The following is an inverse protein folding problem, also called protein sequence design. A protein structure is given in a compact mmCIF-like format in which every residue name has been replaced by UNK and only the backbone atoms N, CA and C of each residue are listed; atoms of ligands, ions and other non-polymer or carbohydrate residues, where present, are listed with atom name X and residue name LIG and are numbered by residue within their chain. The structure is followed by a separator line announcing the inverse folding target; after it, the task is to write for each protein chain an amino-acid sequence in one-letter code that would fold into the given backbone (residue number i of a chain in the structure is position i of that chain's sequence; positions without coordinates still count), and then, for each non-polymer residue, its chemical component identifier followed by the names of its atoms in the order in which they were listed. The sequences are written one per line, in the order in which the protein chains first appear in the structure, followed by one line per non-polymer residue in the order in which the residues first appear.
data_IF_355470903412
#
_entry.id   IF_355470903412
#
_cell.length_a   1.000
_cell.length_b   1.000
_cell.length_c   1.000
_cell.angle_alpha   90.00
_cell.angle_beta   90.00
_cell.angle_gamma   90.00
#
_symmetry.space_group_name_H-M   'P 1'
#
loop_
_entity.id
_entity.type
_entity.pdbx_description
1 polymer ?
#
# COMPACT_ATOMS: atom_id res chain seq x y z
N UNK A 1 6.01 26.88 -0.52
CA UNK A 1 5.66 25.18 0.63
C UNK A 1 7.19 24.78 0.48
N UNK A 2 7.60 24.62 1.96
CA UNK A 2 8.85 23.80 2.41
C UNK A 2 8.51 22.57 2.14
N UNK A 3 10.09 21.82 1.66
CA UNK A 3 10.37 20.56 1.75
C UNK A 3 9.12 19.83 2.63
N UNK A 4 9.52 19.50 3.91
CA UNK A 4 8.47 19.29 4.73
C UNK A 4 7.02 19.04 4.31
N UNK A 5 6.35 19.86 3.91
CA UNK A 5 4.90 20.18 3.51
C UNK A 5 5.03 19.47 2.11
N UNK A 6 5.79 19.36 1.10
CA UNK A 6 5.63 18.73 -0.11
C UNK A 6 5.78 17.13 0.48
N UNK A 7 6.43 16.93 0.95
CA UNK A 7 7.00 15.72 1.33
C UNK A 7 5.22 14.96 1.67
N UNK A 8 4.85 15.64 3.09
CA UNK A 8 3.49 15.33 3.90
C UNK A 8 2.08 15.42 2.65
N UNK A 9 1.92 15.55 1.43
CA UNK A 9 1.15 16.05 0.39
C UNK A 9 1.51 14.33 -0.24
N UNK A 10 3.06 14.52 -0.71
CA UNK A 10 3.05 13.35 -1.49
C UNK A 10 2.70 11.98 -0.77
N UNK A 11 2.78 12.00 0.60
CA UNK A 11 2.50 10.69 1.61
C UNK A 11 1.04 10.86 1.26
N UNK A 12 0.49 11.99 1.71
CA UNK A 12 -0.86 11.69 1.79
C UNK A 12 -1.69 11.03 0.32
N UNK A 13 -1.38 11.59 -0.73
CA UNK A 13 -1.67 11.35 -1.97
C UNK A 13 -1.44 9.78 -2.28
N UNK A 14 -0.08 9.05 -2.02
CA UNK A 14 -0.05 7.87 -1.89
C UNK A 14 -0.72 6.76 -0.58
N UNK A 15 -0.91 7.73 0.27
CA UNK A 15 -1.76 6.58 1.30
C UNK A 15 -3.48 6.31 0.25
N UNK A 16 -3.90 7.49 -0.01
CA UNK A 16 -4.81 7.72 -0.22
C UNK A 16 -5.27 6.48 -1.58
N UNK A 17 -4.23 6.72 -2.61
CA UNK A 17 -3.66 5.58 -3.45
C UNK A 17 -3.79 4.09 -2.76
N UNK A 18 -2.98 4.12 -1.82
CA UNK A 18 -3.24 2.63 -0.85
C UNK A 18 -4.41 2.28 -1.01
N UNK A 19 -5.06 2.86 0.21
CA UNK A 19 -6.65 2.27 0.89
C UNK A 19 -7.33 2.06 -0.45
N UNK A 20 -7.07 2.72 -1.93
CA UNK A 20 -8.06 2.56 -2.83
C UNK A 20 -8.16 1.30 -2.85
N UNK A 21 -6.76 0.79 -3.37
CA UNK A 21 -5.91 -0.76 -3.71
C UNK A 21 -6.52 -1.44 -2.70
N UNK A 22 -6.27 -1.20 -1.39
CA UNK A 22 -6.94 -2.05 -0.49
C UNK A 22 -8.18 -2.56 -0.30
N UNK A 23 -9.18 -1.28 -0.62
CA UNK A 23 -10.39 -1.46 -0.47
C UNK A 23 -10.89 -2.50 -1.65
N UNK A 24 -10.04 -2.41 -2.59
CA UNK A 24 -10.22 -3.47 -4.33
C UNK A 24 -10.56 -4.92 -4.08
N UNK A 25 -9.08 -5.06 -2.94
CA UNK A 25 -8.62 -6.46 -2.41
C UNK A 25 -9.18 -7.09 -1.24
N UNK A 26 -9.89 -6.03 -0.39
CA UNK A 26 -10.89 -6.65 0.32
C UNK A 26 -12.31 -7.11 -0.10
N UNK A 27 -12.78 -7.01 -1.21
CA UNK A 27 -14.04 -6.99 -1.60
C UNK A 27 -13.67 -7.97 -2.93
N UNK A 28 -12.72 -8.67 -3.31
CA UNK A 28 -12.08 -9.28 -4.33
C UNK A 28 -12.24 -11.05 -3.22
N UNK A 29 -12.58 -11.71 -4.68
CA UNK A 29 -13.25 -13.10 -4.16
C UNK A 29 -12.31 -14.07 -3.41
N UNK A 30 -10.56 -13.37 -3.73
CA UNK A 30 -9.70 -14.29 -3.43
C UNK A 30 -9.59 -14.17 -2.24
N UNK A 31 -9.46 -12.59 -1.21
CA UNK A 31 -9.67 -12.14 0.18
C UNK A 31 -10.60 -13.01 0.85
N UNK A 32 -12.09 -13.09 0.59
CA UNK A 32 -13.14 -13.66 0.89
C UNK A 32 -12.61 -15.11 1.07
N UNK A 33 -12.15 -15.60 -0.12
CA UNK A 33 -11.92 -17.10 -0.17
C UNK A 33 -11.29 -17.90 1.15
N UNK A 34 -9.56 -17.00 1.29
CA UNK A 34 -9.09 -16.96 2.20
C UNK A 34 -9.18 -16.65 4.24
N UNK A 35 -10.03 -15.63 3.77
CA UNK A 35 -10.80 -15.25 5.18
C UNK A 35 -11.63 -16.82 5.48
N UNK A 36 -12.42 -17.20 5.18
CA UNK A 36 -13.36 -18.39 4.60
C UNK A 36 -12.69 -19.68 5.45
N UNK A 37 -11.85 -20.09 4.60
CA UNK A 37 -10.56 -21.15 4.62
C UNK A 37 -8.79 -20.62 4.76
N UNK A 38 -8.90 -20.26 5.89
CA UNK A 38 -6.98 -19.59 6.35
C UNK A 38 -5.88 -20.52 5.92
N UNK A 39 -6.75 -21.78 5.96
CA UNK A 39 -5.25 -22.96 6.13
C UNK A 39 -5.52 -23.74 4.81
N UNK A 40 -6.20 -23.45 3.87
CA UNK A 40 -6.56 -24.01 2.58
C UNK A 40 -5.56 -23.34 1.64
N UNK A 41 -4.91 -24.18 0.83
CA UNK A 41 -3.58 -23.93 0.18
C UNK A 41 -4.31 -23.91 -1.57
N UNK A 42 -4.34 -22.88 -1.33
CA UNK A 42 -5.92 -22.23 -2.81
C UNK A 42 -4.30 -22.09 -4.18
N UNK A 43 -4.91 -22.84 -4.98
CA UNK A 43 -3.77 -22.69 -6.71
C UNK A 43 -4.39 -21.84 -7.09
N UNK A 44 -2.93 -21.11 -7.50
CA UNK A 44 -3.27 -19.92 -8.15
C UNK A 44 -3.65 -20.22 -9.51
N UNK A 45 -4.54 -19.22 -9.41
CA UNK A 45 -5.62 -18.85 -11.15
C UNK A 45 -4.94 -17.75 -11.63
N UNK A 46 -5.65 -18.15 -13.58
CA UNK A 46 -4.96 -16.51 -13.98
C UNK A 46 -6.04 -15.72 -13.66
N UNK A 47 -7.07 -15.54 -12.50
CA UNK A 47 -7.65 -14.76 -11.69
C UNK A 47 -6.69 -14.28 -11.05
N UNK A 48 -6.20 -15.28 -10.27
CA UNK A 48 -5.49 -14.77 -8.74
C UNK A 48 -4.40 -13.96 -9.54
N UNK A 49 -3.47 -13.82 -10.39
CA UNK A 49 -2.33 -13.20 -11.11
C UNK A 49 -2.75 -11.55 -10.92
N UNK A 50 -4.22 -11.06 -10.93
CA UNK A 50 -4.23 -9.88 -11.13
C UNK A 50 -4.19 -9.31 -9.47
N UNK A 51 -4.79 -10.86 -8.66
CA UNK A 51 -5.12 -9.71 -6.87
C UNK A 51 -3.42 -10.10 -6.75
N UNK A 52 -2.59 -10.94 -6.83
CA UNK A 52 -1.01 -10.82 -7.13
C UNK A 52 -0.84 -8.97 -7.21
N UNK A 53 -0.56 -8.90 -8.77
CA UNK A 53 -0.31 -7.80 -9.14
C UNK A 53 -0.66 -6.58 -7.83
N UNK A 54 -2.12 -6.82 -7.52
CA UNK A 54 -2.55 -5.65 -6.70
C UNK A 54 -2.02 -5.48 -5.21
N UNK A 55 -1.36 -7.03 -4.72
CA UNK A 55 -1.13 -7.23 -3.76
C UNK A 55 0.42 -6.30 -3.78
N UNK A 56 1.16 -6.80 -4.62
CA UNK A 56 2.28 -6.07 -5.15
C UNK A 56 2.38 -4.75 -5.30
N UNK A 57 1.47 -3.81 -5.70
CA UNK A 57 1.38 -2.43 -5.67
C UNK A 57 1.06 -2.18 -4.42
N UNK A 58 0.26 -3.02 -3.38
CA UNK A 58 0.19 -2.48 -1.94
C UNK A 58 1.25 -2.28 -1.44
N UNK A 59 1.90 -3.22 -1.35
CA UNK A 59 3.48 -2.99 -1.04
C UNK A 59 4.22 -2.31 -1.19
N UNK A 60 4.30 -2.33 -2.66
CA UNK A 60 5.37 -1.07 -3.26
C UNK A 60 4.82 0.37 -3.12
N UNK A 61 3.42 0.33 -3.04
CA UNK A 61 2.93 1.90 -1.95
C UNK A 61 3.30 2.50 -0.44
N UNK A 62 3.45 0.64 0.58
CA UNK A 62 3.68 1.24 1.30
C UNK A 62 5.00 1.31 2.23
N UNK A 63 5.98 0.99 1.37
CA UNK A 63 7.77 0.86 1.34
C UNK A 63 7.90 2.17 0.86
N UNK A 64 7.06 2.86 -0.20
CA UNK A 64 7.63 3.85 -1.02
C UNK A 64 6.95 5.40 0.54
N UNK A 65 5.78 4.73 0.84
CA UNK A 65 5.39 5.83 1.95
C UNK A 65 6.09 6.31 3.02
N UNK A 66 7.19 5.22 3.64
CA UNK A 66 7.51 4.58 4.91
C UNK A 66 8.88 5.05 4.60
N UNK A 67 9.73 5.37 3.22
CA UNK A 67 10.84 5.96 2.67
C UNK A 67 10.84 7.48 2.85
N UNK A 68 9.19 7.94 2.48
CA UNK A 68 9.16 9.12 2.35
C UNK A 68 8.40 10.28 3.82
N UNK A 69 8.34 8.93 4.58
CA UNK A 69 7.87 9.35 6.18
C UNK A 69 9.62 9.55 6.83
N UNK A 70 10.65 8.68 6.38
CA UNK A 70 11.80 8.66 6.75
C UNK A 70 12.61 10.43 6.17
N UNK A 71 12.04 10.49 5.04
CA UNK A 71 12.73 11.75 4.55
C UNK A 71 12.02 13.08 4.93
N UNK A 72 10.93 13.12 5.68
CA UNK A 72 10.46 14.27 6.00
C UNK A 72 11.36 14.14 7.49
N UNK A 73 10.75 12.89 8.70
CA UNK A 73 11.63 13.06 9.79
C UNK A 73 13.59 13.55 9.90
N UNK A 74 13.63 13.50 8.50
CA UNK A 74 15.22 14.02 8.35
C UNK A 74 14.87 15.55 7.53
N UNK A 75 14.03 15.74 7.18
CA UNK A 75 13.46 17.53 6.68
C UNK A 75 12.99 18.39 8.31
N UNK A 76 12.50 17.55 9.01
CA UNK A 76 11.89 17.84 10.04
C UNK A 76 13.43 18.35 11.15
N UNK A 77 14.29 17.38 10.76
CA UNK A 77 15.51 17.74 11.68
C UNK A 77 16.61 18.81 11.06
N UNK A 78 16.56 18.73 9.85
CA UNK A 78 17.20 19.38 9.26
C UNK A 78 16.85 20.95 9.47
N UNK A 79 15.57 21.15 9.94
CA UNK A 79 15.15 22.78 10.01
C UNK A 79 14.94 23.59 11.04
N UNK A 80 15.80 22.81 12.21
CA UNK A 80 15.98 22.98 13.52
C UNK A 80 17.48 23.55 13.64
#
# INVERSE_FOLDING_TARGET
MNKFQEISEQIKNLKIARDFLKEKYEVSEFHKTKEKFPQSAVPPTPKDEEIYKLLTAIQQLDKYIKELQDAQFKALKQEE
#
